data_IF_553363513288
#
_entry.id   IF_553363513288
#
_cell.length_a   1.000
_cell.length_b   1.000
_cell.length_c   1.000
_cell.angle_alpha   90.00
_cell.angle_beta   90.00
_cell.angle_gamma   90.00
#
_symmetry.space_group_name_H-M   'P 1'
#
loop_
_entity.id
_entity.type
_entity.pdbx_description
1 polymer ?
#
# COMPACT_ATOMS: atom_id res chain seq x y z
N UNK A 1 -40.03 6.12 27.47
CA UNK A 1 -39.06 6.80 28.13
C UNK A 1 -38.05 5.63 27.95
N UNK A 2 -36.95 6.46 27.21
CA UNK A 2 -35.32 6.01 27.22
C UNK A 2 -34.37 5.89 28.19
N UNK A 3 -34.10 4.67 28.94
CA UNK A 3 -33.44 4.38 30.04
C UNK A 3 -31.95 5.67 29.89
N UNK A 4 -31.59 5.63 31.62
CA UNK A 4 -30.57 6.65 31.33
C UNK A 4 -29.23 5.75 31.13
N UNK A 5 -29.24 4.51 30.51
CA UNK A 5 -28.15 4.04 30.16
C UNK A 5 -28.15 4.00 28.43
N UNK A 6 -29.20 3.92 28.03
CA UNK A 6 -29.75 4.71 26.35
C UNK A 6 -29.24 5.92 25.89
N UNK A 7 -29.21 7.07 26.81
CA UNK A 7 -28.71 8.19 26.89
C UNK A 7 -27.18 7.96 27.05
N UNK A 8 -26.83 7.14 27.69
CA UNK A 8 -25.48 7.59 28.14
C UNK A 8 -24.24 7.00 26.67
N UNK A 9 -24.94 5.70 26.56
CA UNK A 9 -24.45 4.87 25.16
C UNK A 9 -24.47 5.99 23.73
N UNK A 10 -25.73 6.77 23.44
CA UNK A 10 -25.76 7.67 22.75
C UNK A 10 -24.62 8.06 22.70
N UNK A 11 -24.76 9.42 23.92
CA UNK A 11 -23.82 10.20 23.83
C UNK A 11 -22.36 9.83 24.00
N UNK A 12 -21.89 9.14 24.53
CA UNK A 12 -20.90 8.03 23.82
C UNK A 12 -19.96 7.43 22.79
N UNK A 13 -21.23 6.95 22.17
CA UNK A 13 -20.75 6.78 20.71
C UNK A 13 -20.85 8.45 19.60
N UNK A 14 -21.34 8.78 19.87
CA UNK A 14 -21.75 10.77 19.46
C UNK A 14 -20.45 11.26 19.36
N UNK A 15 -19.76 11.53 20.77
CA UNK A 15 -18.35 11.65 21.14
C UNK A 15 -17.04 10.60 20.76
N UNK A 16 -17.42 9.47 20.73
CA UNK A 16 -16.73 8.70 20.19
C UNK A 16 -16.67 9.04 18.32
N UNK A 17 -17.32 9.18 17.58
CA UNK A 17 -17.53 9.53 16.11
C UNK A 17 -17.17 10.65 15.93
N UNK A 18 -17.26 11.93 16.77
CA UNK A 18 -16.66 13.23 16.76
C UNK A 18 -15.16 13.43 16.70
N UNK A 19 -14.72 12.65 17.44
CA UNK A 19 -13.07 12.21 17.52
C UNK A 19 -12.41 11.63 16.55
N UNK A 20 -13.43 10.53 15.72
CA UNK A 20 -12.37 9.65 15.09
C UNK A 20 -12.91 10.84 13.76
N UNK A 21 -13.79 11.54 13.36
CA UNK A 21 -13.94 12.64 12.65
C UNK A 21 -12.67 13.35 12.73
N UNK A 22 -11.57 14.07 13.27
CA UNK A 22 -11.01 14.49 13.78
C UNK A 22 -9.59 14.06 13.67
N UNK A 23 -9.47 12.89 13.47
CA UNK A 23 -8.57 11.81 13.40
C UNK A 23 -7.37 12.78 12.19
N UNK A 24 -6.43 13.25 12.06
CA UNK A 24 -5.29 13.40 11.18
C UNK A 24 -3.95 12.44 11.14
N UNK A 25 -3.90 12.19 9.58
CA UNK A 25 -3.00 11.64 9.55
C UNK A 25 -1.58 12.28 9.08
N UNK A 26 -0.53 11.56 10.11
CA UNK A 26 0.51 12.70 9.92
C UNK A 26 1.38 12.36 8.52
N UNK A 27 2.05 13.41 8.17
CA UNK A 27 2.53 13.69 6.34
C UNK A 27 3.58 12.00 5.67
N UNK A 28 4.31 11.34 7.13
CA UNK A 28 4.49 10.03 6.57
C UNK A 28 4.10 8.97 6.07
N UNK A 29 3.11 9.09 7.04
CA UNK A 29 2.36 7.67 6.73
C UNK A 29 1.32 8.01 5.47
N UNK A 30 0.96 9.43 5.54
CA UNK A 30 0.06 9.84 4.08
C UNK A 30 0.85 8.85 2.80
N UNK A 31 2.07 9.20 3.02
CA UNK A 31 3.12 8.61 1.81
C UNK A 31 3.12 6.94 1.96
N UNK A 32 3.32 6.61 3.51
CA UNK A 32 2.89 4.71 3.85
C UNK A 32 1.70 4.14 2.75
N UNK A 33 0.87 4.78 3.28
CA UNK A 33 -0.13 4.64 2.82
C UNK A 33 -0.28 4.22 1.15
N UNK A 34 -0.15 5.54 0.75
CA UNK A 34 -0.03 5.44 -0.99
C UNK A 34 1.01 4.21 -1.31
N UNK A 35 2.10 4.08 -0.70
CA UNK A 35 2.62 3.21 -1.63
C UNK A 35 2.11 2.02 -0.80
N UNK A 36 1.53 1.20 -0.14
CA UNK A 36 0.76 0.07 0.25
C UNK A 36 -0.22 -0.21 -0.29
N UNK A 37 -0.97 1.11 -0.65
CA UNK A 37 -2.46 1.00 -1.50
C UNK A 37 -2.10 0.66 -2.79
N UNK A 38 -0.90 1.29 -4.04
CA UNK A 38 -0.24 0.92 -4.57
C UNK A 38 0.02 -0.60 -4.71
N UNK A 39 0.65 -1.16 -3.67
CA UNK A 39 1.11 -2.50 -3.44
C UNK A 39 -0.18 -3.92 -3.25
N UNK A 40 -0.15 -4.46 -1.91
CA UNK A 40 -0.90 -5.35 -1.15
C UNK A 40 -1.96 -4.98 -0.39
N UNK A 41 -1.51 -3.65 0.25
CA UNK A 41 -2.80 -3.17 0.95
C UNK A 41 -4.20 -3.47 0.20
N UNK A 42 -5.23 -2.98 0.98
CA UNK A 42 -6.58 -2.89 0.58
C UNK A 42 -7.52 -1.88 1.38
N UNK A 43 -8.28 -0.66 0.85
CA UNK A 43 -9.08 -0.03 1.35
C UNK A 43 -10.63 -0.59 1.23
N UNK A 44 -10.96 -0.53 2.11
CA UNK A 44 -12.18 -1.46 2.41
C UNK A 44 -13.20 -0.51 2.98
N UNK A 45 -14.84 -0.60 2.52
CA UNK A 45 -15.94 0.09 3.15
C UNK A 45 -16.81 -0.94 3.02
N UNK A 46 -17.80 -0.78 3.64
CA UNK A 46 -18.82 -1.78 4.11
C UNK A 46 -19.95 -1.46 3.47
N UNK A 47 -20.64 0.26 3.03
CA UNK A 47 -21.33 0.56 2.55
C UNK A 47 -20.18 1.91 1.69
N UNK A 48 -21.22 2.34 0.70
CA UNK A 48 -21.24 3.47 -0.20
C UNK A 48 -20.77 4.67 0.75
N UNK A 49 -21.52 4.61 1.81
CA UNK A 49 -21.97 5.84 2.66
C UNK A 49 -20.67 6.00 4.04
N UNK A 50 -19.97 4.46 4.44
CA UNK A 50 -19.35 3.70 5.49
C UNK A 50 -17.69 4.73 5.04
N UNK A 51 -17.25 4.86 6.55
CA UNK A 51 -15.62 5.09 6.60
C UNK A 51 -14.69 4.08 5.80
N UNK A 52 -14.02 4.20 5.06
CA UNK A 52 -12.62 3.51 4.79
C UNK A 52 -11.78 2.78 6.08
N UNK A 53 -11.62 1.81 5.70
CA UNK A 53 -10.87 1.40 6.90
C UNK A 53 -9.30 0.15 5.72
N UNK A 54 -8.41 0.33 5.96
CA UNK A 54 -7.46 -0.42 5.31
C UNK A 54 -6.54 -1.36 5.63
N UNK A 55 -6.50 -2.37 5.41
CA UNK A 55 -6.34 -4.23 5.41
C UNK A 55 -5.37 -4.70 4.39
N UNK A 56 -4.44 -5.53 5.23
CA UNK A 56 -3.17 -5.68 5.27
C UNK A 56 -3.18 -7.46 5.48
N UNK A 57 -2.51 -8.68 4.31
CA UNK A 57 -2.45 -9.85 4.64
C UNK A 57 -1.02 -10.20 4.18
N UNK A 58 -0.43 -10.62 5.22
CA UNK A 58 1.48 -10.45 5.25
C UNK A 58 1.45 -12.17 4.90
N UNK A 59 2.07 -12.84 4.01
CA UNK A 59 2.62 -13.87 4.09
C UNK A 59 3.67 -14.79 5.38
N UNK A 60 3.27 -15.86 5.89
CA UNK A 60 4.28 -16.57 6.91
C UNK A 60 5.76 -15.95 7.13
N UNK A 61 6.26 -15.58 6.13
CA UNK A 61 7.69 -15.65 6.29
C UNK A 61 7.80 -13.84 6.28
N UNK A 62 6.92 -13.37 5.91
CA UNK A 62 7.05 -11.50 6.62
C UNK A 62 6.20 -11.31 7.87
N UNK A 63 6.64 -11.66 9.22
CA UNK A 63 6.60 -11.88 10.20
C UNK A 63 6.69 -10.67 11.04
N UNK A 64 7.86 -10.40 10.93
CA UNK A 64 9.00 -8.69 11.30
C UNK A 64 8.43 -7.95 10.64
N UNK A 65 7.75 -8.15 9.10
CA UNK A 65 7.45 -6.56 8.16
C UNK A 65 6.13 -6.40 9.24
N UNK A 66 5.11 -7.16 8.80
CA UNK A 66 3.86 -7.64 9.27
C UNK A 66 3.70 -6.57 10.86
N UNK A 67 4.66 -6.69 11.77
CA UNK A 67 4.59 -5.78 12.92
C UNK A 67 5.04 -4.71 13.26
N UNK A 68 5.99 -4.45 11.87
CA UNK A 68 6.46 -3.03 11.74
C UNK A 68 5.69 -1.90 11.07
N UNK A 69 4.64 -2.67 9.92
CA UNK A 69 3.93 -1.81 9.66
C UNK A 69 2.63 -1.84 11.14
N UNK A 70 2.28 -2.80 11.65
CA UNK A 70 1.43 -2.58 13.09
C UNK A 70 1.97 -1.54 13.85
N UNK A 71 3.50 -1.14 14.01
CA UNK A 71 3.87 -0.23 14.91
C UNK A 71 3.78 1.05 14.32
N UNK A 72 3.59 0.99 12.96
CA UNK A 72 3.84 2.55 12.18
C UNK A 72 1.79 3.26 12.26
N UNK A 73 1.03 2.03 12.35
CA UNK A 73 -0.54 2.16 12.66
C UNK A 73 -0.89 1.57 13.76
N UNK A 74 -0.64 1.52 14.47
CA UNK A 74 -1.53 1.01 16.13
C UNK A 74 -2.46 2.28 16.27
N UNK A 75 -1.83 3.21 16.38
CA UNK A 75 -2.98 4.21 16.62
C UNK A 75 -4.23 4.18 16.65
N UNK A 76 -4.04 3.60 14.91
CA UNK A 76 -5.14 3.50 14.34
C UNK A 76 -5.88 1.95 13.84
N UNK A 77 -5.38 1.38 14.88
CA UNK A 77 -5.92 -0.69 15.04
C UNK A 77 -6.72 0.04 16.19
N UNK A 78 -7.78 -0.83 16.36
CA UNK A 78 -8.36 -1.59 17.40
C UNK A 78 -7.77 -2.76 17.99
N UNK A 79 -7.40 -3.77 17.42
CA UNK A 79 -6.36 -4.98 17.49
C UNK A 79 -5.14 -4.73 16.90
N UNK A 80 -4.32 -5.61 17.77
CA UNK A 80 -2.84 -5.74 16.71
C UNK A 80 -2.75 -6.87 15.72
N UNK A 81 -1.86 -7.00 15.22
CA UNK A 81 -1.74 -7.94 13.78
C UNK A 81 -1.84 -9.27 14.46
N UNK A 82 -3.22 -9.92 13.92
CA UNK A 82 -3.93 -11.05 13.92
C UNK A 82 -3.07 -12.77 13.04
N UNK A 83 -2.67 -13.23 14.13
CA UNK A 83 -2.11 -14.73 12.73
C UNK A 83 -3.59 -15.61 12.76
N UNK A 84 -3.54 -16.03 11.53
CA UNK A 84 -4.72 -16.88 10.91
C UNK A 84 -4.46 -18.42 10.77
N UNK A 85 -5.23 -19.21 11.04
CA UNK A 85 -4.77 -20.75 11.13
C UNK A 85 -3.86 -21.51 9.59
N UNK A 86 -3.86 -20.12 8.60
CA UNK A 86 -2.86 -20.59 7.50
C UNK A 86 -1.67 -20.41 7.99
N UNK A 87 -0.98 -19.48 8.94
CA UNK A 87 0.31 -19.02 9.16
C UNK A 87 0.23 -17.76 9.12
N UNK A 88 -0.48 -17.42 8.31
CA UNK A 88 -0.29 -15.78 7.44
C UNK A 88 -1.04 -14.58 8.53
N UNK A 89 -0.47 -13.10 8.32
CA UNK A 89 -0.49 -11.94 9.20
C UNK A 89 -1.70 -11.01 8.69
N UNK A 90 -2.53 -11.41 9.59
CA UNK A 90 -3.82 -10.20 9.35
C UNK A 90 -3.69 -8.99 9.89
N UNK A 91 -3.89 -7.44 9.55
CA UNK A 91 -3.87 -6.34 10.09
C UNK A 91 -4.91 -5.69 9.35
N UNK A 92 -5.42 -4.80 10.29
CA UNK A 92 -6.78 -3.85 9.67
C UNK A 92 -7.09 -2.69 11.03
N UNK A 93 -6.95 -1.51 10.14
CA UNK A 93 -7.10 -0.34 11.16
C UNK A 93 -8.85 -0.43 11.51
N UNK A 94 -9.12 0.56 12.25
CA UNK A 94 -10.39 1.57 12.30
C UNK A 94 -11.04 2.18 11.12
N UNK A 95 -12.19 1.76 11.24
CA UNK A 95 -13.26 2.68 9.70
C UNK A 95 -12.57 4.22 10.15
N UNK A 96 -11.86 5.19 9.65
CA UNK A 96 -11.65 6.17 10.16
C UNK A 96 -12.10 7.28 8.41
N UNK A 97 -12.92 8.37 8.69
CA UNK A 97 -13.06 9.42 7.75
C UNK A 97 -11.47 10.05 7.11
N UNK A 98 -10.66 9.62 8.02
CA UNK A 98 -9.17 10.35 7.62
C UNK A 98 -9.20 9.52 5.80
N UNK A 99 -8.79 7.65 6.02
CA UNK A 99 -9.05 7.24 5.00
C UNK A 99 -9.84 7.11 4.15
N UNK A 100 -10.47 7.70 3.71
CA UNK A 100 -11.67 8.08 2.78
C UNK A 100 -11.15 8.44 1.52
N UNK A 101 -10.35 9.55 1.64
CA UNK A 101 -9.66 10.41 0.16
C UNK A 101 -8.80 9.15 -0.45
N UNK A 102 -8.40 8.03 0.34
CA UNK A 102 -7.45 7.12 -0.25
C UNK A 102 -8.82 6.09 -1.20
N UNK A 103 -9.57 5.59 -0.62
CA UNK A 103 -10.19 4.67 -1.20
C UNK A 103 -10.74 5.45 -2.17
N UNK A 104 -11.23 7.04 -2.08
CA UNK A 104 -11.67 7.97 -3.51
C UNK A 104 -10.70 8.04 -4.63
N UNK A 105 -9.30 7.89 -4.72
CA UNK A 105 -8.14 7.81 -5.30
C UNK A 105 -7.97 6.92 -5.88
N UNK A 106 -7.52 5.89 -5.29
CA UNK A 106 -7.11 4.36 -5.74
C UNK A 106 -8.62 3.51 -6.45
N UNK A 107 -9.73 3.81 -5.78
CA UNK A 107 -10.61 2.64 -6.57
C UNK A 107 -11.87 3.41 -7.31
N UNK A 108 -12.16 3.24 -8.53
CA UNK A 108 -13.01 3.70 -9.04
C UNK A 108 -14.29 1.78 -9.19
N UNK A 109 -15.02 2.55 -9.89
CA UNK A 109 -16.56 1.46 -9.87
C UNK A 109 -16.22 1.46 -10.89
N UNK A 110 -16.38 -0.12 -11.39
CA UNK A 110 -16.40 -0.92 -12.50
C UNK A 110 -18.11 -1.29 -12.75
N UNK A 111 -18.05 -1.74 -14.21
CA UNK A 111 -19.64 -1.79 -14.71
C UNK A 111 -20.62 -2.66 -14.00
N UNK A 112 -20.15 -3.83 -13.35
CA UNK A 112 -20.94 -4.57 -12.66
C UNK A 112 -21.32 -4.50 -10.89
N UNK A 113 -20.42 -3.27 -10.47
CA UNK A 113 -20.63 -2.51 -9.28
C UNK A 113 -19.74 -2.33 -8.54
N UNK A 114 -18.61 -3.29 -9.07
CA UNK A 114 -17.24 -3.42 -7.98
C UNK A 114 -16.42 -2.07 -7.88
N UNK A 115 -15.61 -2.14 -6.85
CA UNK A 115 -14.62 -1.28 -6.62
C UNK A 115 -13.22 -2.28 -7.58
N UNK A 116 -13.03 -1.32 -8.39
CA UNK A 116 -11.90 -1.57 -9.42
C UNK A 116 -10.75 -0.89 -8.74
N UNK A 117 -9.66 -1.26 -8.38
CA UNK A 117 -8.29 -0.84 -7.90
C UNK A 117 -7.39 0.10 -9.15
N UNK A 118 -6.92 1.13 -8.59
CA UNK A 118 -6.33 2.30 -10.13
C UNK A 118 -5.06 2.75 -9.32
N UNK A 119 -3.83 3.13 -10.31
CA UNK A 119 -3.24 3.70 -10.10
C UNK A 119 -4.45 5.49 -10.41
N UNK A 120 -3.73 6.11 -9.61
CA UNK A 120 -4.24 7.59 -9.45
C UNK A 120 -3.76 8.42 -10.62
N UNK A 121 -4.56 9.57 -11.21
CA UNK A 121 -4.19 10.14 -12.16
C UNK A 121 -3.14 11.54 -11.84
N UNK A 122 -2.99 11.51 -10.69
CA UNK A 122 -2.15 12.28 -9.97
C UNK A 122 -0.67 11.80 -9.43
N UNK A 123 -0.65 10.18 -9.74
CA UNK A 123 0.32 9.16 -9.31
C UNK A 123 1.60 10.27 -9.22
N UNK A 124 2.16 11.08 -10.23
CA UNK A 124 3.39 11.86 -9.99
C UNK A 124 3.56 12.92 -9.42
N UNK A 125 2.50 13.19 -8.35
CA UNK A 125 2.79 14.49 -7.46
C UNK A 125 2.72 13.45 -5.93
N UNK A 126 2.55 12.30 -6.81
CA UNK A 126 2.44 11.74 -5.11
C UNK A 126 3.21 10.50 -5.06
N UNK A 127 4.56 10.25 -5.86
CA UNK A 127 5.16 9.32 -5.65
C UNK A 127 6.38 9.90 -5.12
N UNK A 128 6.85 9.40 -4.01
CA UNK A 128 8.33 9.79 -3.34
C UNK A 128 9.09 8.93 -2.99
N UNK A 129 10.13 8.89 -2.26
CA UNK A 129 11.02 8.06 -2.21
C UNK A 129 10.20 6.61 -1.01
N UNK A 130 9.53 7.26 -0.26
CA UNK A 130 9.07 6.68 1.02
C UNK A 130 8.07 5.64 -0.02
N UNK A 131 6.90 6.19 -0.78
CA UNK A 131 6.22 5.35 -1.13
C UNK A 131 6.29 4.47 -2.46
N UNK A 132 7.77 4.71 -2.84
CA UNK A 132 8.30 3.49 -3.81
C UNK A 132 8.90 2.78 -2.82
N UNK A 133 9.20 3.25 -1.65
CA UNK A 133 9.81 1.77 -0.46
C UNK A 133 8.93 0.81 -0.21
N UNK A 134 7.56 1.63 0.14
CA UNK A 134 6.74 1.01 0.63
C UNK A 134 5.92 0.05 -0.51
N UNK A 135 5.81 0.69 -1.55
CA UNK A 135 5.47 -0.48 -2.88
C UNK A 135 6.40 -1.26 -3.32
N UNK A 136 7.76 -1.20 -3.07
CA UNK A 136 8.87 -2.10 -3.23
C UNK A 136 8.60 -3.45 -2.21
N UNK A 137 8.38 -2.91 -0.64
CA UNK A 137 8.47 -4.15 0.07
C UNK A 137 6.88 -5.00 0.02
N UNK A 138 6.28 -4.60 -0.10
CA UNK A 138 4.97 -4.85 -1.28
C UNK A 138 4.61 -6.10 -2.53
N UNK A 139 5.62 -5.56 -3.06
CA UNK A 139 5.09 -6.22 -4.32
C UNK A 139 6.79 -6.14 -5.51
N UNK A 140 7.62 -5.72 -4.72
CA UNK A 140 9.07 -5.84 -5.36
C UNK A 140 9.67 -7.00 -4.96
N UNK A 141 10.59 -7.32 -5.96
CA UNK A 141 11.49 -8.51 -6.29
C UNK A 141 12.71 -8.15 -6.85
N UNK A 142 13.97 -8.65 -6.48
CA UNK A 142 15.21 -8.92 -7.19
C UNK A 142 15.39 -9.98 -8.30
N UNK A 143 15.88 -9.79 -9.35
CA UNK A 143 16.14 -10.71 -10.02
C UNK A 143 17.72 -11.00 -10.01
N UNK A 144 18.20 -12.35 -9.81
CA UNK A 144 19.67 -12.13 -9.53
C UNK A 144 20.28 -12.25 -10.91
N UNK A 145 19.69 -13.01 -12.16
CA UNK A 145 20.08 -13.87 -12.99
C UNK A 145 19.86 -12.15 -14.44
N UNK A 146 19.30 -11.24 -13.90
CA UNK A 146 19.37 -10.19 -14.84
C UNK A 146 19.66 -9.01 -13.95
N UNK A 147 20.18 -8.83 -12.66
CA UNK A 147 20.22 -7.84 -12.18
C UNK A 147 18.93 -6.61 -11.73
N UNK A 148 17.93 -7.13 -11.92
CA UNK A 148 16.81 -5.99 -12.07
C UNK A 148 16.12 -6.25 -11.11
N UNK A 149 15.48 -4.72 -10.27
CA UNK A 149 14.04 -4.86 -9.52
C UNK A 149 12.92 -5.04 -10.56
N UNK A 150 12.20 -6.03 -9.96
CA UNK A 150 10.89 -5.92 -10.80
C UNK A 150 9.90 -5.52 -9.64
N UNK A 151 8.91 -4.68 -9.84
CA UNK A 151 7.73 -4.07 -8.82
C UNK A 151 6.16 -4.96 -9.93
N UNK A 152 5.91 -5.87 -9.28
CA UNK A 152 4.46 -6.87 -9.80
C UNK A 152 3.09 -5.93 -9.60
N UNK A 153 2.82 -5.43 -10.72
CA UNK A 153 1.55 -4.34 -10.62
C UNK A 153 0.29 -5.48 -11.57
N UNK A 154 0.56 -6.25 -11.54
CA UNK A 154 -0.46 -7.66 -11.79
C UNK A 154 -2.29 -7.34 -12.27
N UNK A 155 -2.43 -6.55 -11.65
CA UNK A 155 -3.70 -6.28 -10.93
C UNK A 155 -4.49 -5.27 -11.89
N UNK A 156 -3.03 -3.58 -12.28
CA UNK A 156 -3.03 -3.04 -12.94
C UNK A 156 -3.75 -3.02 -14.71
N UNK A 157 -3.82 -2.01 -15.39
CA UNK A 157 -4.10 -1.77 -16.56
C UNK A 157 -2.34 -1.75 -17.34
N UNK A 158 -2.87 -2.13 -18.60
CA UNK A 158 -0.90 -1.11 -19.03
C UNK A 158 -0.85 0.48 -18.87
N UNK A 159 -2.18 0.86 -19.33
CA UNK A 159 -1.91 2.57 -19.15
C UNK A 159 -1.72 3.06 -17.74
N UNK A 160 -2.18 2.20 -16.63
CA UNK A 160 -2.21 2.34 -15.24
C UNK A 160 -0.18 2.46 -14.84
N UNK A 161 0.02 1.10 -15.31
CA UNK A 161 1.73 0.76 -15.39
C UNK A 161 2.60 1.88 -15.99
N UNK A 162 1.65 2.18 -17.02
CA UNK A 162 2.68 3.07 -18.17
C UNK A 162 3.10 4.79 -17.00
N UNK A 163 1.65 4.87 -16.44
CA UNK A 163 1.36 6.39 -15.83
C UNK A 163 2.35 5.85 -14.29
N UNK A 164 2.60 5.12 -13.64
CA UNK A 164 3.37 4.97 -12.53
C UNK A 164 4.74 4.98 -12.86
N UNK A 165 5.33 3.94 -13.92
CA UNK A 165 6.84 3.87 -14.62
C UNK A 165 7.17 5.14 -14.81
N UNK A 166 6.76 6.19 -15.40
CA UNK A 166 6.67 7.53 -15.68
C UNK A 166 6.85 8.25 -14.36
N UNK A 167 5.87 8.37 -13.60
CA UNK A 167 5.96 8.93 -12.48
C UNK A 167 7.11 8.58 -11.60
N UNK A 168 8.00 6.65 -11.22
CA UNK A 168 9.06 6.73 -10.92
C UNK A 168 10.31 7.05 -11.66
N UNK A 169 10.29 7.43 -12.93
CA UNK A 169 11.28 7.75 -13.70
C UNK A 169 11.28 9.30 -13.11
N UNK A 170 10.11 10.36 -13.15
CA UNK A 170 10.55 11.74 -13.04
C UNK A 170 10.89 11.66 -11.53
N UNK A 171 11.08 11.05 -10.36
CA UNK A 171 11.83 11.12 -9.54
C UNK A 171 13.97 10.77 -9.69
N UNK A 172 13.70 10.51 -10.64
CA UNK A 172 15.36 9.81 -11.07
C UNK A 172 16.00 8.43 -11.37
N UNK A 173 14.61 7.54 -10.95
CA UNK A 173 14.84 6.26 -11.27
C UNK A 173 14.15 5.46 -12.32
N UNK A 174 15.15 5.62 -13.53
CA UNK A 174 14.36 5.14 -14.99
C UNK A 174 13.47 3.64 -15.01
N UNK A 175 12.26 4.08 -15.06
CA UNK A 175 11.55 2.45 -14.88
C UNK A 175 10.35 2.02 -15.97
N UNK A 176 11.37 0.88 -16.23
CA UNK A 176 10.00 0.44 -17.83
C UNK A 176 9.18 -0.49 -17.66
N UNK A 177 7.82 -0.44 -18.28
CA UNK A 177 7.03 -1.55 -18.66
C UNK A 177 7.48 -2.81 -18.89
N UNK A 178 7.61 -3.89 -18.37
CA UNK A 178 7.18 -4.75 -19.63
C UNK A 178 6.25 -6.10 -19.22
N UNK A 179 5.94 -6.67 -20.08
CA UNK A 179 4.92 -7.84 -20.19
C UNK A 179 5.26 -9.11 -19.25
N UNK A 180 4.29 -9.20 -18.37
CA UNK A 180 5.16 -10.21 -17.50
C UNK A 180 4.08 -12.10 -18.00
N UNK A 181 3.39 -12.14 -17.87
CA UNK A 181 2.15 -13.41 -18.02
C UNK A 181 0.81 -12.95 -18.17
N UNK A 182 0.10 -13.97 -18.54
CA UNK A 182 -1.47 -13.76 -18.81
C UNK A 182 -2.05 -14.46 -17.52
N UNK A 183 -3.27 -13.60 -16.75
CA UNK A 183 -3.83 -13.51 -15.49
C UNK A 183 -4.60 -15.18 -15.95
N UNK A 184 -5.26 -15.36 -14.78
CA UNK A 184 -6.16 -16.76 -14.97
C UNK A 184 -7.62 -16.34 -15.97
N UNK A 185 -7.95 -14.93 -15.97
CA UNK A 185 -8.51 -14.41 -16.72
C UNK A 185 -8.73 -14.33 -18.67
N UNK A 186 -7.05 -14.65 -19.01
CA UNK A 186 -6.54 -14.34 -20.34
C UNK A 186 -6.47 -13.08 -20.09
N UNK A 187 -6.24 -11.89 -19.16
CA UNK A 187 -5.40 -10.72 -19.63
C UNK A 187 -4.16 -10.54 -19.32
N UNK A 188 -3.29 -9.93 -20.21
CA UNK A 188 -1.69 -9.71 -20.26
C UNK A 188 -1.75 -8.53 -19.02
N UNK A 189 -0.59 -9.33 -18.16
CA UNK A 189 -0.43 -9.04 -17.17
C UNK A 189 1.32 -7.77 -16.83
N UNK A 190 1.13 -7.18 -16.20
CA UNK A 190 2.09 -6.70 -16.59
C UNK A 190 3.35 -5.92 -15.06
N UNK A 191 4.62 -6.05 -15.15
CA UNK A 191 5.74 -5.53 -14.32
C UNK A 191 6.76 -4.39 -15.02
N UNK A 192 7.15 -3.63 -13.57
CA UNK A 192 7.86 -2.67 -13.68
C UNK A 192 9.27 -2.96 -13.71
N UNK A 193 9.77 -2.34 -14.16
CA UNK A 193 11.59 -2.85 -14.40
C UNK A 193 12.20 -2.17 -14.19
N UNK A 194 13.79 -1.99 -13.30
CA UNK A 194 14.45 -1.17 -12.21
C UNK A 194 15.82 -1.88 -13.08
N UNK A 195 16.26 -1.86 -13.77
CA UNK A 195 17.58 -2.30 -13.76
C UNK A 195 19.14 -2.23 -13.12
N UNK A 196 19.78 -3.17 -13.63
CA UNK A 196 21.02 -2.53 -12.87
C UNK A 196 22.05 -1.08 -13.17
N UNK A 197 21.81 -0.17 -13.94
CA UNK A 197 22.48 0.91 -14.33
C UNK A 197 22.06 1.94 -13.05
N UNK A 198 20.43 1.43 -12.56
CA UNK A 198 19.82 2.32 -11.79
C UNK A 198 20.29 1.91 -10.36
N UNK A 199 20.63 0.71 -10.25
CA UNK A 199 20.62 -0.03 -8.84
C UNK A 199 21.05 0.71 -7.45
N UNK A 200 22.13 1.28 -7.89
CA UNK A 200 22.88 2.26 -7.10
C UNK A 200 21.98 2.99 -6.44
N UNK A 201 21.31 4.23 -6.99
CA UNK A 201 20.51 5.36 -6.88
C UNK A 201 19.61 4.87 -6.62
N UNK A 202 18.84 3.63 -6.59
CA UNK A 202 17.82 3.01 -6.21
C UNK A 202 18.14 2.66 -4.70
N UNK A 203 18.93 1.99 -3.90
CA UNK A 203 19.23 1.82 -3.12
C UNK A 203 20.03 2.81 -2.35
N UNK A 204 20.15 3.19 -2.48
CA UNK A 204 21.08 4.90 -1.44
C UNK A 204 19.38 5.55 -1.87
N UNK A 205 18.48 5.57 -2.26
CA UNK A 205 17.32 6.63 -2.38
C UNK A 205 16.31 5.96 -1.40
N UNK A 206 16.15 4.66 -1.24
CA UNK A 206 14.97 3.95 -0.81
C UNK A 206 15.47 3.28 0.61
N UNK A 207 17.15 2.64 1.03
CA UNK A 207 17.24 1.89 2.03
C UNK A 207 16.74 2.86 3.42
N UNK A 208 16.82 3.73 3.33
CA UNK A 208 16.84 4.65 4.56
C UNK A 208 14.92 4.58 5.19
N UNK A 209 13.85 3.99 4.44
CA UNK A 209 12.85 3.70 4.23
C UNK A 209 11.88 1.95 4.31
N UNK A 210 13.26 1.53 4.13
CA UNK A 210 12.41 0.27 4.37
C UNK A 210 12.89 -0.43 5.43
N UNK A 211 12.14 -1.47 6.08
CA UNK A 211 12.43 -2.38 7.26
C UNK A 211 13.65 -3.38 6.43
N UNK A 212 14.48 -3.62 7.53
CA UNK A 212 15.72 -4.56 7.41
C UNK A 212 15.26 -5.59 6.05
N UNK A 213 14.06 -6.40 7.12
CA UNK A 213 13.79 -8.03 6.29
C UNK A 213 13.63 -7.59 5.28
N UNK A 214 13.26 -6.46 4.65
CA UNK A 214 12.74 -6.33 3.37
C UNK A 214 13.67 -5.81 2.18
N UNK A 215 14.67 -5.68 2.85
CA UNK A 215 15.73 -4.90 2.29
C UNK A 215 16.58 -5.99 0.64
N UNK A 216 16.77 -7.10 0.83
CA UNK A 216 16.98 -8.25 -0.37
C UNK A 216 16.05 -7.99 -1.47
N UNK A 217 15.00 -7.44 -0.81
CA UNK A 217 14.19 -6.90 -2.74
C UNK A 217 14.29 -5.74 -3.09
N UNK A 218 15.70 -4.75 -2.53
CA UNK A 218 16.32 -4.22 -3.50
C UNK A 218 17.87 -5.02 -4.36
N UNK A 219 17.72 -6.51 -3.98
CA UNK A 219 19.25 -6.89 -4.24
C UNK A 219 20.46 -7.05 -3.46
N UNK A 220 21.64 -7.45 -4.32
CA UNK A 220 22.78 -7.27 -2.80
C UNK A 220 22.89 -5.75 -2.75
N UNK A 221 23.73 -5.51 -1.66
CA UNK A 221 24.17 -3.71 -1.79
C UNK A 221 25.47 -3.85 -2.46
N UNK A 222 25.22 -2.64 -2.40
CA UNK A 222 26.35 -1.94 -3.75
C UNK A 222 26.99 -0.68 -2.66
N UNK A 223 28.36 -1.38 -2.58
CA UNK A 223 28.94 -0.27 -1.76
C UNK A 223 29.18 1.84 -2.56
N UNK A 224 28.47 2.28 -1.54
CA UNK A 224 28.10 3.54 -1.83
C UNK A 224 29.25 4.80 -2.11
N UNK A 225 30.70 3.85 -2.14
CA UNK A 225 32.00 4.65 -2.80
C UNK A 225 31.82 5.21 -3.85
#
# INVERSE_FOLDING_TARGET
>A
MTSTLQLLQRFTSEIIRGLRSIVMLPYYLHQVVIGQLLGDSHGSRSSATSNTRLEWSFGAPYRDYAYWVYGLFSQFCQTGVTTLPSGQFRLKTLSLGVFNQYHNMFYVMGAAGEWIKVVPAMIKDLVTPVVLAHLIMSDGSYDIANSTVFIYVNSYTHADCVRLAAAITAMGIPTTVRADRYGKDGQKQYKLAITKAHHKALQAMLTPHMHESMLYRLGPRVDLN
#
